data_IF_259985690062
#
_entry.id   IF_259985690062
#
_cell.length_a   1.000
_cell.length_b   1.000
_cell.length_c   1.000
_cell.angle_alpha   90.00
_cell.angle_beta   90.00
_cell.angle_gamma   90.00
#
_symmetry.space_group_name_H-M   'P 1'
#
loop_
_entity.id
_entity.type
_entity.pdbx_description
1 polymer ?
#
# COMPACT_ATOMS: atom_id res chain seq x y z
N UNK A 1 -2.66 -59.59 30.73
CA UNK A 1 -1.67 -58.29 30.71
C UNK A 1 -1.20 -57.71 29.60
N UNK A 2 -0.68 -58.24 28.48
CA UNK A 2 -0.08 -58.06 27.23
C UNK A 2 -1.49 -57.46 26.27
N UNK A 3 -2.38 -58.37 26.22
CA UNK A 3 -3.45 -57.65 25.08
C UNK A 3 -4.24 -56.64 25.53
N UNK A 4 -4.38 -56.12 27.16
CA UNK A 4 -4.29 -54.73 27.60
C UNK A 4 -3.88 -53.78 27.31
N UNK A 5 -2.31 -53.98 27.56
CA UNK A 5 -1.55 -52.98 26.72
C UNK A 5 -1.32 -52.74 25.59
N UNK A 6 -1.52 -53.40 24.71
CA UNK A 6 -1.92 -53.75 23.44
C UNK A 6 -3.14 -52.70 23.08
N UNK A 7 -3.99 -52.84 23.52
CA UNK A 7 -5.30 -51.50 23.25
C UNK A 7 -4.78 -50.64 23.94
N UNK A 8 -4.51 -50.40 25.15
CA UNK A 8 -4.17 -48.91 25.76
C UNK A 8 -2.93 -47.96 24.44
N UNK A 9 -1.99 -48.74 24.20
CA UNK A 9 -0.96 -48.23 23.09
C UNK A 9 -1.66 -48.05 21.93
N UNK A 10 -2.34 -48.83 21.70
CA UNK A 10 -3.37 -48.21 20.11
C UNK A 10 -4.03 -47.05 20.52
N UNK A 11 -4.67 -47.25 21.79
CA UNK A 11 -5.79 -45.69 21.83
C UNK A 11 -4.74 -44.15 22.08
N UNK A 12 -3.92 -44.70 22.45
CA UNK A 12 -2.80 -43.51 22.71
C UNK A 12 -2.46 -43.51 21.69
N UNK A 13 -1.74 -43.75 20.63
CA UNK A 13 -1.51 -43.77 19.33
C UNK A 13 -2.56 -43.26 18.36
N UNK A 14 -3.69 -43.63 18.32
CA UNK A 14 -5.42 -43.04 17.72
C UNK A 14 -5.40 -41.31 18.24
N UNK A 15 -5.66 -41.14 19.83
CA UNK A 15 -5.50 -39.47 20.41
C UNK A 15 -4.43 -39.12 19.90
N UNK A 16 -3.44 -39.41 19.28
CA UNK A 16 -2.07 -38.62 19.19
C UNK A 16 -2.80 -38.27 17.51
N UNK A 17 -2.56 -39.06 16.75
CA UNK A 17 -3.24 -39.35 15.05
C UNK A 17 -4.78 -37.72 14.99
N UNK A 18 -5.84 -38.25 16.48
CA UNK A 18 -6.27 -37.05 16.25
C UNK A 18 -6.19 -35.68 16.67
N UNK A 19 -4.99 -35.68 17.47
CA UNK A 19 -4.43 -34.09 18.11
C UNK A 19 -4.15 -33.78 17.00
N UNK A 20 -3.06 -34.36 15.75
CA UNK A 20 -2.64 -33.70 14.48
C UNK A 20 -3.66 -33.74 13.84
N UNK A 21 -4.14 -34.23 13.59
CA UNK A 21 -5.65 -33.79 12.95
C UNK A 21 -6.50 -32.00 13.33
N UNK A 22 -6.37 -32.03 14.41
CA UNK A 22 -7.38 -31.32 15.11
C UNK A 22 -6.41 -30.10 14.96
N UNK A 23 -5.06 -30.02 14.80
CA UNK A 23 -3.87 -28.87 14.95
C UNK A 23 -4.10 -28.17 13.43
N UNK A 24 -4.17 -29.45 12.75
CA UNK A 24 -3.87 -29.05 11.11
C UNK A 24 -5.39 -28.36 10.59
N UNK A 25 -6.32 -28.74 11.54
CA UNK A 25 -7.72 -27.98 11.25
C UNK A 25 -7.77 -27.00 11.31
N UNK A 26 -7.25 -27.03 12.70
CA UNK A 26 -7.10 -25.45 13.43
C UNK A 26 -6.38 -24.18 12.54
N UNK A 27 -5.36 -24.91 12.37
CA UNK A 27 -4.58 -23.79 11.36
C UNK A 27 -4.77 -23.56 10.06
N UNK A 28 -5.66 -24.82 9.31
CA UNK A 28 -6.40 -24.62 8.16
C UNK A 28 -7.56 -23.21 8.16
N UNK A 29 -8.08 -23.49 9.58
CA UNK A 29 -9.79 -22.45 9.57
C UNK A 29 -8.66 -21.10 9.80
N UNK A 30 -7.56 -20.69 10.49
CA UNK A 30 -6.96 -19.81 10.79
C UNK A 30 -6.54 -19.37 9.65
N UNK A 31 -5.86 -19.89 8.51
CA UNK A 31 -5.61 -19.55 7.48
C UNK A 31 -6.57 -18.63 6.50
N UNK A 32 -7.43 -19.67 6.29
CA UNK A 32 -8.67 -19.02 5.62
C UNK A 32 -9.53 -17.90 5.80
N UNK A 33 -9.61 -17.80 7.47
CA UNK A 33 -10.16 -16.63 8.54
C UNK A 33 -8.86 -15.16 7.69
N UNK A 34 -7.68 -15.69 7.94
CA UNK A 34 -6.48 -14.43 7.29
C UNK A 34 -6.69 -14.42 6.28
N UNK A 35 -7.22 -15.22 4.87
CA UNK A 35 -7.49 -15.11 3.59
C UNK A 35 -8.68 -14.32 3.30
N UNK A 36 -9.61 -14.58 4.05
CA UNK A 36 -10.96 -13.81 3.81
C UNK A 36 -10.71 -11.79 4.63
N UNK A 37 -9.90 -11.57 5.45
CA UNK A 37 -9.42 -10.76 6.20
C UNK A 37 -9.24 -9.96 5.22
N UNK A 38 -7.85 -10.54 4.51
CA UNK A 38 -6.90 -9.89 3.48
C UNK A 38 -7.59 -9.17 2.45
N UNK A 39 -8.73 -10.16 1.74
CA UNK A 39 -9.83 -9.88 0.47
C UNK A 39 -10.84 -9.19 0.97
N UNK A 40 -11.16 -8.56 2.25
CA UNK A 40 -12.47 -7.26 2.64
C UNK A 40 -11.12 -6.29 2.80
N UNK A 41 -10.06 -6.30 3.27
CA UNK A 41 -9.31 -5.18 3.15
C UNK A 41 -9.19 -4.38 2.20
N UNK A 42 -8.39 -5.41 1.18
CA UNK A 42 -8.24 -4.81 -0.07
C UNK A 42 -9.16 -4.56 -1.22
N UNK A 43 -10.33 -4.81 -0.90
CA UNK A 43 -12.14 -4.70 -1.79
C UNK A 43 -12.01 -3.05 -0.68
N UNK A 44 -11.65 -2.79 0.74
CA UNK A 44 -11.86 -1.57 1.03
C UNK A 44 -11.23 -0.59 0.59
N UNK A 45 -10.14 -0.59 -0.12
CA UNK A 45 -8.62 0.12 -0.20
C UNK A 45 -7.96 -0.02 0.95
N UNK A 46 -8.14 -0.88 2.01
CA UNK A 46 -7.48 -1.01 2.97
C UNK A 46 -5.64 -2.00 2.65
N UNK A 47 -5.08 -1.46 3.58
CA UNK A 47 -3.85 -2.59 3.48
C UNK A 47 -3.56 -3.38 4.76
N UNK A 48 -4.02 -4.85 4.83
CA UNK A 48 -4.02 -5.66 5.93
C UNK A 48 -2.43 -5.85 6.41
N UNK A 49 -1.93 -5.04 7.17
CA UNK A 49 -0.20 -4.96 7.49
C UNK A 49 0.00 -5.77 8.60
N UNK A 50 -1.05 -7.26 8.72
CA UNK A 50 -0.17 -8.17 8.89
C UNK A 50 0.60 -8.87 8.18
N UNK A 51 0.09 -8.71 7.10
CA UNK A 51 0.12 -9.51 5.57
C UNK A 51 1.43 -8.60 5.00
N UNK A 52 1.39 -7.22 4.90
CA UNK A 52 2.20 -6.31 4.22
C UNK A 52 2.49 -5.16 5.49
N UNK A 53 3.52 -5.42 5.42
CA UNK A 53 4.32 -4.45 6.47
C UNK A 53 4.36 -2.98 5.65
N UNK A 54 4.09 -1.63 6.59
CA UNK A 54 4.04 -0.61 5.97
C UNK A 54 5.28 -0.19 5.84
N UNK A 55 6.32 -0.43 6.74
CA UNK A 55 7.88 -0.73 6.52
C UNK A 55 8.20 -0.56 5.27
N UNK A 56 7.94 -1.77 4.93
CA UNK A 56 9.12 -2.03 3.45
C UNK A 56 8.35 -1.59 2.56
N UNK A 57 6.94 -1.47 2.35
CA UNK A 57 6.24 -0.31 1.39
C UNK A 57 6.99 0.82 1.63
N UNK A 58 7.06 1.45 2.35
CA UNK A 58 7.74 2.89 2.76
C UNK A 58 9.28 2.79 2.44
N UNK A 59 10.33 1.86 2.42
CA UNK A 59 11.71 1.78 2.19
C UNK A 59 11.39 1.47 0.14
N UNK A 60 10.74 0.10 -0.27
CA UNK A 60 10.38 0.51 -1.83
C UNK A 60 9.94 1.30 -2.30
N UNK A 61 9.01 2.62 -1.59
CA UNK A 61 8.67 3.85 -2.20
C UNK A 61 10.40 4.61 -2.38
N UNK A 62 10.54 4.58 -1.18
CA UNK A 62 11.98 5.16 -1.13
C UNK A 62 12.63 5.14 -2.43
N UNK A 63 13.38 3.64 -2.78
CA UNK A 63 13.87 3.38 -3.46
C UNK A 63 13.28 3.81 -4.74
N UNK A 64 12.12 3.38 -5.28
CA UNK A 64 11.12 3.81 -6.64
C UNK A 64 11.58 5.37 -6.42
N UNK A 65 11.45 6.62 -5.33
CA UNK A 65 11.45 7.51 -5.65
C UNK A 65 12.79 8.14 -6.18
N UNK A 66 13.88 7.17 -5.71
CA UNK A 66 14.91 7.91 -6.26
C UNK A 66 15.61 7.42 -7.23
N UNK A 67 14.62 6.68 -8.11
CA UNK A 67 14.87 5.91 -9.67
C UNK A 67 14.08 7.06 -10.16
N UNK A 68 13.31 8.01 -10.23
CA UNK A 68 12.08 8.54 -10.88
C UNK A 68 13.23 9.53 -11.70
N UNK A 69 12.97 9.89 -13.07
CA UNK A 69 13.42 11.10 -13.72
C UNK A 69 13.24 11.88 -13.30
N UNK A 70 13.91 13.15 -13.31
CA UNK A 70 13.81 14.44 -13.13
C UNK A 70 13.04 15.56 -13.15
N UNK A 71 12.41 16.11 -12.46
CA UNK A 71 10.71 16.65 -12.68
C UNK A 71 9.27 15.41 -11.95
N UNK A 72 9.90 14.19 -11.87
CA UNK A 72 8.72 13.51 -11.78
C UNK A 72 9.14 13.60 -10.03
N UNK A 73 7.80 12.82 -9.18
CA UNK A 73 7.64 13.07 -7.83
C UNK A 73 6.30 12.15 -7.43
N UNK A 74 6.67 11.69 -6.01
CA UNK A 74 5.22 11.54 -5.80
C UNK A 74 4.48 12.80 -5.07
N UNK A 75 2.95 12.81 -4.99
CA UNK A 75 1.87 14.25 -4.52
C UNK A 75 2.26 14.06 -2.71
N UNK A 76 3.04 13.22 -2.27
CA UNK A 76 3.21 12.72 -0.66
C UNK A 76 4.50 12.79 -0.57
N UNK A 77 4.84 12.77 1.21
CA UNK A 77 6.12 12.72 1.55
C UNK A 77 6.17 11.27 1.68
N UNK A 78 7.29 10.39 1.27
CA UNK A 78 7.44 9.26 1.64
C UNK A 78 7.98 8.51 2.86
N UNK A 79 7.25 8.77 4.08
CA UNK A 79 7.70 8.54 5.35
C UNK A 79 6.27 7.70 6.51
N UNK A 80 7.09 7.14 7.20
CA UNK A 80 5.95 6.09 8.01
C UNK A 80 5.03 7.12 8.56
N UNK A 81 5.36 8.41 9.53
CA UNK A 81 4.59 8.63 10.28
C UNK A 81 3.39 9.31 9.23
N UNK A 82 3.85 10.09 8.01
CA UNK A 82 2.63 9.93 6.99
C UNK A 82 1.66 9.42 6.32
N UNK A 83 2.16 8.09 6.40
CA UNK A 83 1.00 7.11 6.05
C UNK A 83 -0.55 7.14 6.08
N UNK A 84 -1.21 7.81 6.90
CA UNK A 84 -2.10 8.43 6.42
C UNK A 84 -2.84 8.99 5.38
N UNK A 85 -1.63 9.81 5.01
CA UNK A 85 -1.63 10.89 4.01
C UNK A 85 -1.41 9.96 2.62
N UNK A 86 -0.38 8.94 2.69
CA UNK A 86 0.39 8.18 1.59
C UNK A 86 -1.12 8.02 1.47
N UNK A 87 -1.38 6.85 2.10
CA UNK A 87 -2.80 5.96 1.92
C UNK A 87 -3.92 6.60 1.18
N UNK A 88 -4.04 7.41 1.53
CA UNK A 88 -5.55 8.61 0.57
C UNK A 88 -5.13 8.55 -0.90
N UNK A 89 -3.83 8.13 -1.61
CA UNK A 89 -3.33 8.01 -3.10
C UNK A 89 -3.67 6.91 -3.78
N UNK A 90 -3.45 5.52 -2.37
CA UNK A 90 -3.06 4.44 -3.04
C UNK A 90 -4.21 3.65 -3.83
N UNK A 91 -4.05 3.29 -4.99
CA UNK A 91 -5.27 2.44 -5.56
C UNK A 91 -4.60 1.24 -5.31
N UNK A 92 -5.64 0.11 -4.91
CA UNK A 92 -5.24 -1.80 -4.20
C UNK A 92 -6.05 -2.69 -5.05
N UNK A 93 -5.43 -3.47 -6.08
CA UNK A 93 -6.05 -3.98 -6.37
C UNK A 93 -5.55 -5.74 -5.88
N UNK A 94 -6.47 -7.17 -5.54
CA UNK A 94 -6.10 -7.66 -5.56
C UNK A 94 -6.67 -8.82 -6.23
N UNK A 95 -5.59 -9.79 -6.85
CA UNK A 95 -6.44 -10.58 -7.88
C UNK A 95 -5.86 -11.91 -7.61
N UNK A 96 -6.84 -13.18 -7.95
CA UNK A 96 -5.87 -14.83 -8.04
C UNK A 96 -5.45 -15.37 -9.51
N UNK A 97 -4.67 -15.85 -9.57
CA UNK A 97 -4.10 -16.57 -11.09
C UNK A 97 -3.18 -17.97 -10.10
N UNK A 98 -3.72 -18.86 -10.64
CA UNK A 98 -2.29 -20.01 -10.58
C UNK A 98 -2.58 -20.34 -9.03
N UNK A 99 -3.09 -20.46 -8.16
CA UNK A 99 -3.21 -20.60 -6.55
C UNK A 99 -2.52 -19.69 -5.99
N UNK A 100 -2.01 -18.75 -6.79
CA UNK A 100 -1.55 -17.57 -5.94
C UNK A 100 -2.32 -16.40 -5.63
N UNK A 101 -2.72 -15.30 -4.76
CA UNK A 101 -2.63 -14.05 -4.57
C UNK A 101 -1.83 -13.15 -5.13
N UNK A 102 -2.27 -12.42 -5.73
CA UNK A 102 -1.66 -11.34 -5.93
C UNK A 102 -2.02 -10.34 -5.26
N UNK A 103 -1.20 -8.93 -5.37
CA UNK A 103 -1.71 -7.49 -4.71
C UNK A 103 -0.68 -6.39 -5.47
N UNK A 104 -1.32 -5.61 -6.30
CA UNK A 104 -0.87 -4.56 -6.19
C UNK A 104 -1.42 -3.13 -5.93
N UNK A 105 -0.17 -2.84 -5.64
CA UNK A 105 -0.74 -1.33 -4.97
C UNK A 105 0.53 -0.43 -5.82
N UNK A 106 -0.50 0.52 -6.38
CA UNK A 106 -0.93 1.92 -7.37
C UNK A 106 -0.48 2.49 -6.52
N UNK A 107 0.46 3.65 -6.88
CA UNK A 107 1.08 4.81 -6.59
C UNK A 107 1.01 6.22 -7.33
N UNK A 108 0.14 7.22 -7.84
CA UNK A 108 0.51 8.21 -9.13
C UNK A 108 1.64 8.99 -8.33
N UNK A 109 2.52 9.14 -9.82
CA UNK A 109 3.76 10.06 -9.74
C UNK A 109 2.97 11.07 -10.69
N UNK A 110 3.62 12.64 -10.35
CA UNK A 110 3.35 13.81 -10.92
C UNK A 110 4.41 14.34 -11.37
N UNK A 111 4.06 15.16 -12.22
CA UNK A 111 4.97 16.25 -12.82
C UNK A 111 4.79 17.38 -12.18
N UNK A 112 6.05 18.54 -11.87
CA UNK A 112 5.71 19.49 -11.63
C UNK A 112 5.33 20.73 -12.51
N UNK A 113 3.81 21.27 -12.20
CA UNK A 113 3.63 22.09 -13.22
C UNK A 113 3.79 23.70 -13.22
N UNK A 114 4.75 23.89 -14.27
CA UNK A 114 5.01 25.44 -14.39
C UNK A 114 3.98 26.21 -14.61
N UNK A 115 4.05 27.27 -13.74
CA UNK A 115 3.51 28.32 -13.80
C UNK A 115 4.01 29.09 -14.15
N UNK A 116 3.09 30.38 -15.14
CA UNK A 116 4.09 31.45 -15.83
C UNK A 116 2.97 32.63 -14.99
N UNK A 117 3.91 33.35 -14.10
CA UNK A 117 3.24 34.55 -13.35
C UNK A 117 3.95 35.95 -14.30
N UNK A 118 3.21 36.23 -15.01
CA UNK A 118 3.24 37.32 -15.85
C UNK A 118 2.37 39.36 -15.00
N UNK A 119 3.51 40.21 -14.71
CA UNK A 119 2.98 41.31 -14.05
C UNK A 119 3.49 41.80 -15.44
N UNK A 120 2.70 42.36 -15.93
CA UNK A 120 2.47 43.58 -17.11
C UNK A 120 2.63 45.40 -16.19
N UNK A 121 3.76 45.81 -16.78
CA UNK A 121 4.15 46.84 -16.06
C UNK A 121 3.83 47.96 -17.37
N UNK A 122 2.77 48.55 -17.17
CA UNK A 122 2.64 49.60 -18.04
C UNK A 122 3.70 50.35 -18.17
N UNK A 123 4.49 51.16 -19.63
CA UNK A 123 5.84 51.94 -19.48
C UNK A 123 5.12 53.50 -19.67
N UNK A 124 5.64 54.24 -18.86
CA UNK A 124 5.26 55.96 -19.44
C UNK A 124 5.05 56.29 -20.95
N UNK A 125 4.06 56.63 -20.87
CA UNK A 125 3.99 57.38 -22.61
C UNK A 125 4.18 58.51 -22.31
N UNK A 126 4.76 59.39 -23.37
CA UNK A 126 4.95 60.68 -23.59
C UNK A 126 4.31 61.37 -24.50
N UNK A 127 3.00 62.03 -24.07
CA UNK A 127 2.53 62.87 -25.11
C UNK A 127 2.84 64.37 -24.74
N UNK A 128 3.11 65.29 -25.64
CA UNK A 128 3.51 66.64 -25.57
C UNK A 128 2.57 66.94 -24.79
N UNK A 129 3.58 68.06 -24.13
CA UNK A 129 3.23 68.97 -22.97
C UNK A 129 3.51 68.06 -21.48
N UNK A 130 4.57 67.91 -21.71
CA UNK A 130 5.35 67.32 -19.96
C UNK A 130 4.07 66.37 -19.36
N UNK A 131 2.98 65.86 -19.86
CA UNK A 131 2.35 64.94 -18.68
C UNK A 131 2.55 63.49 -19.31
N UNK A 132 3.23 63.05 -17.92
CA UNK A 132 3.29 61.54 -18.52
C UNK A 132 2.53 60.67 -17.46
N UNK A 133 1.47 59.30 -18.39
CA UNK A 133 0.56 58.36 -17.95
C UNK A 133 0.60 57.51 -17.96
N UNK A 134 0.35 56.38 -17.91
CA UNK A 134 0.20 54.63 -17.29
C UNK A 134 -0.32 54.55 -18.10
N UNK A 135 -0.34 53.25 -19.28
CA UNK A 135 -1.32 52.71 -20.32
C UNK A 135 -1.97 51.69 -19.42
N UNK A 136 -3.07 52.07 -19.35
CA UNK A 136 -3.93 50.90 -18.43
C UNK A 136 -4.46 49.91 -19.51
#
# INVERSE_FOLDING_TARGET
MELQLAKYTQREDLDEYFRIILTIMTDLMIDVEKTENYLAFAKNGLICTNLLSLEHIIVDLREAASQLTKGLHFPFQVKLENWHNVQKYISINAFFVDHYIFTTLKFPVIAYSTYKVTKAISLPVYESSNIIYLLK
#
